data_IF_194194413562
#
_entry.id   IF_194194413562
#
_cell.length_a   1.000
_cell.length_b   1.000
_cell.length_c   1.000
_cell.angle_alpha   90.00
_cell.angle_beta   90.00
_cell.angle_gamma   90.00
#
_symmetry.space_group_name_H-M   'P 1'
#
loop_
_entity.id
_entity.type
_entity.pdbx_description
1 polymer ?
#
# COMPACT_ATOMS: atom_id res chain seq x y z
N UNK A 1 13.10 5.97 13.53
CA UNK A 1 12.78 6.32 12.12
C UNK A 1 12.20 5.23 11.40
N UNK A 2 11.97 4.68 11.37
CA UNK A 2 11.27 3.31 10.68
C UNK A 2 9.22 3.35 10.42
N UNK A 3 9.11 4.05 11.17
CA UNK A 3 7.46 4.08 11.65
C UNK A 3 6.61 4.79 10.47
N UNK A 4 7.43 5.80 9.64
CA UNK A 4 6.69 7.16 8.66
C UNK A 4 7.00 6.32 7.00
N UNK A 5 7.62 5.20 6.90
CA UNK A 5 7.32 4.56 5.92
C UNK A 5 6.27 3.86 5.75
N UNK A 6 5.51 3.48 6.59
CA UNK A 6 4.56 2.39 6.78
C UNK A 6 3.30 3.12 6.66
N UNK A 7 3.33 4.54 7.02
CA UNK A 7 1.84 5.51 6.95
C UNK A 7 1.70 5.92 5.62
N UNK A 8 2.61 6.56 4.84
CA UNK A 8 2.43 6.78 3.46
C UNK A 8 1.83 5.83 2.56
N UNK A 9 2.17 4.71 2.63
CA UNK A 9 1.97 3.06 2.08
C UNK A 9 0.05 3.51 1.81
N UNK A 10 0.08 3.53 3.38
CA UNK A 10 -1.88 3.38 3.74
C UNK A 10 -2.68 4.10 3.93
N UNK A 11 -1.95 5.35 2.98
CA UNK A 11 -3.22 6.97 2.83
C UNK A 11 -3.41 6.27 1.63
N UNK A 12 -2.55 5.81 0.18
CA UNK A 12 -2.71 5.20 -1.26
C UNK A 12 -3.44 4.54 -1.24
N UNK A 13 -3.49 3.37 -0.57
CA UNK A 13 -4.35 1.89 -0.88
C UNK A 13 -6.08 2.21 -0.48
N UNK A 14 -6.08 2.70 0.66
CA UNK A 14 -7.87 2.63 1.12
C UNK A 14 -8.34 3.70 0.85
N UNK A 15 -9.04 4.01 0.10
CA UNK A 15 -10.10 4.64 -0.44
C UNK A 15 -11.12 5.47 0.84
N UNK A 16 -10.39 5.03 2.18
CA UNK A 16 -11.51 5.58 3.21
C UNK A 16 -10.34 5.83 4.02
N UNK A 17 -10.14 7.76 3.81
CA UNK A 17 -9.73 8.73 4.84
C UNK A 17 -10.91 8.44 6.03
N UNK A 18 -10.54 7.77 6.97
CA UNK A 18 -11.80 7.87 8.09
C UNK A 18 -11.38 8.76 8.82
N UNK A 19 -12.28 9.89 8.74
CA UNK A 19 -12.40 10.79 9.66
C UNK A 19 -11.50 10.63 11.04
N UNK A 20 -11.35 9.87 11.79
CA UNK A 20 -10.88 9.56 12.67
C UNK A 20 -8.98 9.46 12.88
N UNK A 21 -8.72 9.31 11.08
CA UNK A 21 -6.96 9.65 11.30
C UNK A 21 -6.25 10.71 11.57
N UNK A 22 -7.20 11.71 11.01
CA UNK A 22 -6.73 13.58 11.75
C UNK A 22 -6.96 13.72 12.75
N UNK A 23 -7.83 13.24 13.21
CA UNK A 23 -8.01 13.46 14.34
C UNK A 23 -6.56 12.94 15.71
N UNK A 24 -5.69 11.90 15.02
CA UNK A 24 -4.82 11.42 15.41
C UNK A 24 -3.50 11.70 15.22
N UNK A 25 -3.45 12.12 13.56
CA UNK A 25 -2.11 12.83 13.84
C UNK A 25 -2.47 14.52 14.10
N UNK A 26 -2.93 14.88 14.48
CA UNK A 26 -3.61 15.86 15.49
C UNK A 26 -3.19 16.57 16.55
N UNK A 27 -3.30 15.10 17.30
CA UNK A 27 -3.12 14.45 18.68
C UNK A 27 -1.56 14.59 18.95
N UNK A 28 -0.72 14.74 18.27
CA UNK A 28 0.52 15.11 18.27
C UNK A 28 1.51 16.47 18.15
N UNK A 29 1.87 16.91 18.93
CA UNK A 29 2.19 18.53 19.14
C UNK A 29 3.62 19.33 18.20
N UNK A 30 3.30 17.92 17.04
CA UNK A 30 4.57 18.60 15.71
C UNK A 30 3.94 19.39 14.50
N UNK A 31 3.30 20.85 14.92
CA UNK A 31 2.92 20.95 13.35
C UNK A 31 3.25 21.44 11.84
N UNK A 32 4.61 20.25 11.71
CA UNK A 32 4.67 19.86 10.81
C UNK A 32 4.51 18.57 10.13
N UNK A 33 3.80 17.95 10.84
CA UNK A 33 3.47 16.57 10.58
C UNK A 33 2.58 16.37 9.51
N UNK A 34 1.64 17.44 9.30
CA UNK A 34 0.85 17.66 8.00
C UNK A 34 1.26 18.18 6.66
N UNK A 35 2.56 18.84 6.59
CA UNK A 35 3.15 19.22 5.49
C UNK A 35 4.01 17.91 5.17
N UNK A 36 4.44 16.93 5.98
CA UNK A 36 5.05 15.50 5.76
C UNK A 36 4.44 14.52 5.22
N UNK A 37 3.18 15.04 5.56
CA UNK A 37 1.96 13.73 4.88
C UNK A 37 1.88 14.41 3.66
N UNK A 38 1.75 15.63 3.44
CA UNK A 38 1.15 16.10 1.89
C UNK A 38 2.20 15.92 1.00
N UNK A 39 3.35 16.57 1.27
CA UNK A 39 4.73 16.48 0.54
C UNK A 39 4.69 15.05 0.21
N UNK A 40 4.74 14.04 0.95
CA UNK A 40 4.82 12.57 0.96
C UNK A 40 4.02 11.93 -0.48
N UNK A 41 2.66 12.61 0.06
CA UNK A 41 1.37 12.15 -0.65
C UNK A 41 1.83 12.87 -2.14
N UNK A 42 2.01 14.18 -2.30
CA UNK A 42 2.16 14.91 -3.79
C UNK A 42 3.46 13.83 -4.43
N UNK A 43 4.58 13.67 -3.64
CA UNK A 43 5.38 12.80 -4.44
C UNK A 43 5.01 11.45 -5.35
N UNK A 44 4.31 10.98 -4.38
CA UNK A 44 3.49 9.65 -4.44
C UNK A 44 2.82 9.92 -5.74
N UNK A 45 1.73 10.58 -5.94
CA UNK A 45 1.16 10.80 -6.95
C UNK A 45 1.38 11.74 -8.40
N UNK A 46 2.84 12.36 -7.87
CA UNK A 46 3.59 12.80 -9.20
C UNK A 46 4.16 11.54 -9.74
N UNK A 47 4.50 10.30 -9.18
CA UNK A 47 5.06 9.11 -9.23
C UNK A 47 4.46 8.12 -9.73
N UNK A 48 2.58 8.30 -9.34
CA UNK A 48 2.15 7.41 -9.85
C UNK A 48 1.38 8.10 -11.67
N UNK A 49 1.46 9.33 -11.61
CA UNK A 49 0.74 10.02 -12.96
C UNK A 49 2.23 9.91 -14.02
N UNK A 50 3.39 9.45 -13.28
CA UNK A 50 4.42 9.95 -14.54
C UNK A 50 4.82 8.12 -14.82
N UNK A 51 4.28 7.55 -13.83
CA UNK A 51 4.12 5.96 -14.26
C UNK A 51 3.02 5.41 -14.83
N UNK A 52 1.62 6.11 -15.21
CA UNK A 52 0.39 5.97 -15.68
C UNK A 52 0.43 6.55 -17.10
N UNK A 53 0.81 8.03 -17.32
CA UNK A 53 0.78 8.46 -18.56
C UNK A 53 2.31 9.29 -19.02
N UNK A 54 3.08 9.20 -18.50
CA UNK A 54 4.82 9.70 -18.50
C UNK A 54 4.29 11.12 -19.00
N UNK A 55 4.80 11.76 -20.52
CA UNK A 55 4.94 12.85 -20.53
C UNK A 55 2.99 13.83 -21.22
N UNK A 56 2.42 12.72 -21.17
CA UNK A 56 0.75 12.85 -21.44
C UNK A 56 -0.17 12.52 -20.64
N UNK A 57 -0.24 13.74 -19.60
CA UNK A 57 -1.22 13.30 -18.05
C UNK A 57 -2.20 13.69 -19.25
N UNK A 58 -3.51 13.33 -18.98
CA UNK A 58 -4.41 13.82 -19.67
C UNK A 58 -4.98 15.76 -18.57
N UNK A 59 -5.47 16.81 -19.20
CA UNK A 59 -5.42 18.09 -18.52
C UNK A 59 -6.20 18.77 -17.62
N UNK A 60 -7.53 17.18 -17.59
CA UNK A 60 -8.12 17.58 -16.25
C UNK A 60 -7.63 16.67 -15.22
N UNK A 61 -6.35 15.76 -15.02
CA UNK A 61 -6.08 15.29 -13.88
C UNK A 61 -4.79 16.15 -13.95
N UNK A 62 -4.20 16.83 -14.64
CA UNK A 62 -2.86 17.34 -14.69
C UNK A 62 -3.55 18.96 -13.48
N UNK A 63 -4.75 19.55 -14.25
CA UNK A 63 -5.16 20.78 -13.47
C UNK A 63 -5.82 20.26 -11.89
N UNK A 64 -5.89 19.02 -12.12
CA UNK A 64 -6.35 18.73 -9.98
C UNK A 64 -5.16 18.49 -9.69
N UNK A 65 -3.66 18.06 -10.50
CA UNK A 65 -2.56 18.08 -9.50
C UNK A 65 -1.92 19.29 -9.47
N UNK A 66 -1.76 19.99 -10.02
CA UNK A 66 -1.70 21.84 -9.60
C UNK A 66 -2.29 22.27 -8.73
N UNK A 67 -3.44 22.14 -8.55
CA UNK A 67 -4.17 22.62 -7.65
C UNK A 67 -3.71 21.85 -6.41
N UNK A 68 -3.71 20.31 -5.87
CA UNK A 68 -3.25 19.59 -5.39
C UNK A 68 -2.01 20.32 -4.49
N UNK A 69 -0.75 20.47 -5.43
CA UNK A 69 0.26 20.81 -5.61
C UNK A 69 0.11 22.05 -4.83
N UNK A 70 -0.04 23.19 -5.43
CA UNK A 70 0.06 24.43 -4.22
C UNK A 70 -0.83 24.46 -3.37
N UNK A 71 -2.06 23.82 -3.35
CA UNK A 71 -2.16 23.24 -1.25
C UNK A 71 -1.38 23.13 -0.26
N UNK A 72 -0.33 22.48 -1.18
CA UNK A 72 0.59 21.96 -0.43
C UNK A 72 1.80 23.01 0.07
N UNK A 73 2.00 23.70 -1.16
CA UNK A 73 2.66 25.00 -0.95
C UNK A 73 2.07 25.95 -0.42
N UNK A 74 1.20 26.16 -0.28
CA UNK A 74 -0.03 26.96 0.89
C UNK A 74 0.03 26.71 2.47
N UNK A 75 -0.18 24.94 2.48
CA UNK A 75 0.15 24.36 3.70
C UNK A 75 1.49 25.04 4.24
N UNK A 76 2.42 24.58 3.19
CA UNK A 76 4.06 24.82 4.10
C UNK A 76 4.32 26.41 4.39
N UNK A 77 3.77 27.54 3.61
CA UNK A 77 3.57 28.92 4.05
C UNK A 77 3.07 29.19 4.99
N UNK A 78 1.68 28.20 5.43
CA UNK A 78 0.73 29.20 6.60
C UNK A 78 1.40 28.89 7.92
N UNK A 79 2.54 27.71 7.76
CA UNK A 79 3.08 26.76 9.30
C UNK A 79 4.12 27.58 9.17
N UNK A 80 3.89 28.26 10.69
CA UNK A 80 3.67 27.56 12.22
C UNK A 80 2.65 28.47 12.29
N UNK A 81 2.27 29.75 11.50
CA UNK A 81 1.83 30.75 11.87
C UNK A 81 0.19 30.99 11.75
N UNK A 82 -0.34 30.53 10.85
CA UNK A 82 -1.82 30.26 10.59
C UNK A 82 -2.05 28.59 10.46
N UNK A 83 -2.54 28.21 11.47
CA UNK A 83 -2.74 26.83 11.74
C UNK A 83 -4.28 26.59 11.23
N UNK A 84 -5.23 27.16 11.02
CA UNK A 84 -6.26 26.77 10.42
C UNK A 84 -6.36 26.94 8.96
N UNK A 85 -5.47 27.86 8.52
CA UNK A 85 -5.56 28.03 7.03
C UNK A 85 -4.50 26.60 6.29
N UNK A 86 -3.18 26.05 7.10
CA UNK A 86 -2.85 25.05 7.26
C UNK A 86 -3.82 23.94 7.08
N UNK A 87 -4.77 23.77 7.74
CA UNK A 87 -5.44 22.52 8.19
C UNK A 87 -6.43 22.69 6.93
N UNK A 88 -7.29 23.79 6.46
CA UNK A 88 -7.69 23.59 5.16
C UNK A 88 -7.21 23.41 3.89
N UNK A 89 -6.41 23.61 4.41
CA UNK A 89 -5.28 23.23 2.89
C UNK A 89 -4.15 22.02 2.46
N UNK A 90 -4.30 21.45 3.78
CA UNK A 90 -4.06 19.71 4.08
C UNK A 90 -4.97 19.06 3.52
N UNK A 91 -6.51 19.22 4.45
CA UNK A 91 -7.37 18.43 3.74
C UNK A 91 -8.01 18.70 1.84
N UNK A 92 -7.83 19.93 1.39
CA UNK A 92 -8.12 20.41 0.14
C UNK A 92 -6.78 19.19 -0.71
N UNK A 93 -5.64 19.59 -0.38
CA UNK A 93 -4.74 18.68 -0.90
C UNK A 93 -4.98 17.04 -1.00
N UNK A 94 -5.49 16.65 0.43
CA UNK A 94 -5.74 15.08 0.40
C UNK A 94 -7.16 14.90 -0.50
N UNK A 95 -8.16 15.72 -0.30
CA UNK A 95 -8.89 15.31 -1.37
C UNK A 95 -8.85 15.23 -2.82
N UNK A 96 -8.52 15.86 -2.75
CA UNK A 96 -7.66 16.29 -4.22
C UNK A 96 -6.33 15.08 -4.92
N UNK A 97 -5.57 14.65 -4.06
CA UNK A 97 -4.96 13.63 -4.71
C UNK A 97 -5.63 12.20 -4.06
N UNK A 98 -6.67 12.21 -3.43
CA UNK A 98 -7.68 11.22 -3.58
C UNK A 98 -8.76 10.94 -4.72
N UNK A 99 -9.03 12.09 -5.64
CA UNK A 99 -9.82 12.35 -6.41
C UNK A 99 -8.78 11.77 -8.20
N UNK A 100 -7.59 12.29 -7.51
CA UNK A 100 -6.56 11.82 -8.93
C UNK A 100 -6.32 10.11 -8.78
N UNK A 101 -6.29 10.00 -7.74
CA UNK A 101 -5.60 8.34 -7.24
C UNK A 101 -6.72 7.55 -7.61
N UNK A 102 -8.03 8.01 -7.67
CA UNK A 102 -10.05 7.44 -7.77
C UNK A 102 -9.60 7.40 -9.70
N UNK A 103 -9.15 8.99 -10.15
CA UNK A 103 -9.66 8.83 -11.60
C UNK A 103 -8.20 8.01 -12.59
N UNK A 104 -7.04 7.86 -11.98
CA UNK A 104 -6.05 7.54 -12.34
C UNK A 104 -6.63 5.60 -12.22
N UNK A 105 -7.04 5.34 -11.13
CA UNK A 105 -7.54 3.56 -11.04
C UNK A 105 -9.04 3.82 -12.00
N UNK A 106 -10.08 4.35 -11.71
CA UNK A 106 -11.09 4.46 -12.99
C UNK A 106 -10.77 4.48 -14.29
N UNK A 107 -9.78 5.48 -14.42
CA UNK A 107 -8.84 5.12 -15.98
C UNK A 107 -8.60 3.93 -16.60
N UNK A 108 -8.26 2.99 -15.43
CA UNK A 108 -8.44 1.30 -15.52
C UNK A 108 -9.25 0.63 -15.78
N UNK A 109 -10.40 1.15 -15.22
CA UNK A 109 -11.84 0.28 -14.79
C UNK A 109 -12.99 0.89 -16.34
N UNK A 110 -12.94 2.30 -16.70
CA UNK A 110 -14.15 3.01 -16.86
C UNK A 110 -13.46 2.92 -18.73
N UNK A 111 -13.61 1.89 -19.45
CA UNK A 111 -13.79 2.41 -20.86
C UNK A 111 -14.87 1.46 -21.30
N UNK A 112 -15.93 2.16 -20.82
CA UNK A 112 -17.45 1.56 -21.44
C UNK A 112 -17.51 2.40 -22.92
N UNK A 113 -16.92 1.42 -24.18
CA UNK A 113 -18.04 0.97 -25.12
C UNK A 113 -18.26 2.91 -25.63
N UNK A 114 -17.56 3.82 -26.26
CA UNK A 114 -18.21 4.42 -27.72
C UNK A 114 -17.42 4.08 -28.87
N UNK A 115 -17.74 3.33 -29.58
CA UNK A 115 -17.52 3.19 -31.03
C UNK A 115 -17.40 3.90 -31.84
N UNK A 116 -16.13 5.29 -31.74
CA UNK A 116 -16.27 6.06 -32.46
C UNK A 116 -14.41 6.47 -32.77
N UNK A 117 -13.98 6.07 -34.01
CA UNK A 117 -12.91 5.98 -34.54
C UNK A 117 -11.24 5.48 -33.62
N UNK A 118 -11.41 4.63 -33.19
CA UNK A 118 -10.11 4.29 -32.21
C UNK A 118 -9.01 4.12 -33.41
N UNK A 119 -8.09 5.01 -33.65
CA UNK A 119 -6.75 4.76 -34.62
C UNK A 119 -5.85 3.82 -33.72
N UNK A 120 -5.36 3.19 -34.78
CA UNK A 120 -4.18 2.34 -34.61
C UNK A 120 -3.10 2.76 -34.14
N UNK A 121 -3.20 4.24 -33.73
CA UNK A 121 -1.64 5.02 -33.17
C UNK A 121 -2.49 5.14 -31.57
N UNK A 122 -3.78 5.15 -31.29
CA UNK A 122 -4.72 4.85 -30.04
C UNK A 122 -4.45 3.42 -29.04
N UNK A 123 -4.31 2.51 -30.12
CA UNK A 123 -4.43 0.90 -29.72
C UNK A 123 -2.72 0.65 -29.08
N UNK A 124 -1.76 1.54 -30.52
CA UNK A 124 -0.58 1.00 -29.81
C UNK A 124 0.11 1.55 -28.71
N UNK A 125 -0.55 3.09 -28.19
CA UNK A 125 -0.37 3.43 -27.23
C UNK A 125 -1.06 2.91 -25.91
N UNK A 126 -2.08 2.46 -25.89
CA UNK A 126 -2.37 1.74 -25.27
C UNK A 126 -1.48 0.63 -24.41
N UNK A 127 -1.14 -0.33 -25.88
CA UNK A 127 -0.71 -1.64 -25.62
C UNK A 127 0.78 -1.25 -25.00
N UNK A 128 1.14 0.12 -25.40
CA UNK A 128 2.52 0.20 -25.05
C UNK A 128 3.08 0.71 -23.12
N UNK A 129 1.75 1.23 -22.67
CA UNK A 129 1.70 1.67 -21.61
C UNK A 129 1.21 0.55 -20.98
N UNK A 130 0.19 -0.55 -20.78
CA UNK A 130 -0.18 -1.82 -20.57
C UNK A 130 1.19 -2.46 -20.25
N UNK A 131 2.29 -2.68 -21.21
CA UNK A 131 3.52 -3.35 -21.28
C UNK A 131 4.19 -2.68 -20.16
N UNK A 132 4.22 -1.74 -20.33
CA UNK A 132 5.32 -0.66 -19.04
C UNK A 132 4.88 -1.67 -17.58
N UNK A 133 3.53 -1.19 -17.25
CA UNK A 133 2.87 -1.53 -16.38
C UNK A 133 3.51 -3.03 -15.88
N UNK A 134 3.29 -4.08 -17.10
CA UNK A 134 3.32 -5.13 -16.73
C UNK A 134 4.98 -5.82 -16.54
N UNK A 135 5.91 -4.58 -16.91
CA UNK A 135 7.18 -4.77 -16.75
C UNK A 135 7.36 -5.09 -15.16
N UNK A 136 6.88 -3.40 -14.54
CA UNK A 136 6.92 -3.40 -13.21
C UNK A 136 6.48 -4.26 -12.36
N UNK A 137 5.28 -4.75 -12.28
CA UNK A 137 4.70 -6.04 -12.11
C UNK A 137 5.71 -7.62 -12.21
N UNK A 138 5.87 -7.75 -13.22
CA UNK A 138 7.30 -8.66 -13.15
C UNK A 138 8.44 -8.63 -12.26
N UNK A 139 9.01 -7.51 -12.55
CA UNK A 139 9.52 -7.31 -11.31
C UNK A 139 9.60 -7.78 -9.98
N UNK A 140 8.59 -6.74 -9.64
CA UNK A 140 8.02 -7.10 -8.02
C UNK A 140 7.90 -8.86 -7.81
N UNK A 141 7.24 -9.17 -8.53
CA UNK A 141 6.89 -10.52 -8.26
C UNK A 141 8.08 -11.65 -8.47
N UNK A 142 9.38 -11.08 -9.60
CA UNK A 142 10.53 -11.72 -9.31
C UNK A 142 11.32 -11.59 -7.68
N UNK A 143 11.21 -10.30 -7.53
CA UNK A 143 11.90 -9.76 -6.36
C UNK A 143 11.46 -10.28 -5.28
N UNK A 144 9.88 -10.83 -5.05
CA UNK A 144 9.38 -11.13 -4.07
C UNK A 144 9.28 -12.82 -4.18
N UNK A 145 9.73 -13.14 -5.49
CA UNK A 145 9.30 -14.60 -5.47
C UNK A 145 8.39 -15.45 -5.06
N UNK A 146 7.09 -14.59 -6.19
CA UNK A 146 5.94 -14.62 -5.73
C UNK A 146 5.51 -16.19 -6.44
N UNK A 147 6.35 -16.96 -7.14
CA UNK A 147 6.01 -17.74 -8.50
C UNK A 147 4.78 -17.79 -9.36
N UNK A 148 4.39 -16.21 -9.26
CA UNK A 148 3.47 -16.53 -10.60
C UNK A 148 3.75 -16.47 -12.03
N UNK A 149 2.87 -16.97 -13.04
CA UNK A 149 3.21 -17.21 -14.47
C UNK A 149 2.73 -16.52 -14.84
N UNK A 150 3.88 -15.98 -15.90
CA UNK A 150 3.83 -15.00 -16.23
C UNK A 150 3.93 -14.99 -17.45
N UNK A 151 3.70 -16.05 -18.78
CA UNK A 151 3.99 -16.49 -19.99
C UNK A 151 2.76 -16.26 -20.85
N UNK A 152 1.57 -16.56 -20.14
CA UNK A 152 0.37 -16.38 -20.76
C UNK A 152 0.14 -14.65 -21.09
N UNK A 153 0.33 -13.70 -20.16
CA UNK A 153 -0.13 -12.39 -20.67
C UNK A 153 1.13 -12.07 -21.82
N UNK A 154 2.52 -12.72 -21.67
CA UNK A 154 3.55 -12.14 -22.56
C UNK A 154 2.91 -12.67 -23.44
N UNK A 155 2.31 -13.93 -24.05
CA UNK A 155 1.96 -14.04 -25.42
C UNK A 155 0.99 -13.65 -25.97
N UNK A 156 0.06 -12.45 -25.18
CA UNK A 156 -1.09 -11.93 -25.38
C UNK A 156 -0.63 -9.99 -26.07
N UNK A 157 0.56 -9.96 -25.52
CA UNK A 157 1.36 -8.93 -25.72
C UNK A 157 2.09 -8.84 -26.87
N UNK A 158 2.56 -9.89 -27.44
CA UNK A 158 2.69 -10.36 -28.78
C UNK A 158 1.45 -10.54 -30.22
N UNK A 159 0.48 -10.98 -29.28
CA UNK A 159 -1.06 -11.49 -30.26
C UNK A 159 -1.40 -10.18 -30.60
N UNK A 160 -1.21 -8.94 -30.06
CA UNK A 160 -1.53 -7.63 -29.36
C UNK A 160 -1.04 -6.80 -30.62
N UNK A 161 -0.04 -7.22 -31.00
CA UNK A 161 1.06 -6.57 -31.61
C UNK A 161 0.87 -6.62 -33.29
N UNK A 162 0.64 -8.18 -33.06
CA UNK A 162 0.63 -8.53 -34.92
C UNK A 162 -0.67 -8.58 -35.14
N UNK A 163 -1.67 -8.42 -34.59
CA UNK A 163 -3.28 -7.68 -34.77
C UNK A 163 -3.46 -6.65 -35.33
N UNK A 164 -2.45 -5.61 -34.27
CA UNK A 164 -2.21 -3.85 -34.73
C UNK A 164 -1.77 -3.98 -36.46
N UNK A 165 -0.66 -4.25 -36.17
CA UNK A 165 0.33 -4.56 -37.72
C UNK A 165 -0.71 -5.24 -38.95
N UNK A 166 -1.49 -5.87 -38.32
CA UNK A 166 -2.27 -6.51 -39.85
C UNK A 166 -3.94 -5.72 -40.36
N UNK A 167 -4.20 -4.46 -39.29
CA UNK A 167 -5.03 -3.92 -39.04
C UNK A 167 -6.39 -4.41 -38.68
N UNK A 168 -5.98 -6.05 -37.60
CA UNK A 168 -7.06 -6.31 -37.03
C UNK A 168 -7.65 -5.70 -36.02
N UNK A 169 -8.07 -4.60 -35.72
CA UNK A 169 -8.55 -3.62 -34.88
C UNK A 169 -9.55 -4.12 -33.72
N UNK A 170 -10.62 -4.84 -34.19
CA UNK A 170 -11.39 -5.91 -33.39
C UNK A 170 -10.66 -6.64 -32.30
N UNK A 171 -9.63 -7.51 -33.06
CA UNK A 171 -8.95 -8.58 -32.22
C UNK A 171 -8.11 -8.06 -31.80
N UNK A 172 -7.05 -6.86 -31.92
CA UNK A 172 -6.25 -6.40 -30.95
C UNK A 172 -7.27 -5.54 -29.60
N UNK A 173 -8.78 -5.09 -29.81
CA UNK A 173 -8.90 -4.83 -28.77
C UNK A 173 -9.48 -5.55 -27.83
N UNK A 174 -9.48 -6.95 -28.38
CA UNK A 174 -10.00 -8.29 -27.48
C UNK A 174 -9.14 -8.37 -26.94
N UNK A 175 -8.00 -8.61 -27.40
CA UNK A 175 -6.70 -9.03 -26.72
C UNK A 175 -6.05 -8.35 -25.69
N UNK A 176 -6.03 -6.66 -25.72
CA UNK A 176 -5.87 -5.52 -25.05
C UNK A 176 -6.84 -5.73 -23.66
N UNK A 177 -8.29 -5.84 -24.10
CA UNK A 177 -8.89 -6.24 -22.40
C UNK A 177 -8.32 -7.76 -21.83
N UNK A 178 -8.46 -8.40 -22.42
CA UNK A 178 -8.03 -9.75 -21.90
C UNK A 178 -6.14 -9.43 -20.78
N UNK A 179 -5.39 -8.75 -21.61
CA UNK A 179 -4.20 -8.35 -20.71
C UNK A 179 -4.64 -7.36 -19.47
N UNK A 180 -5.44 -6.24 -19.65
CA UNK A 180 -6.17 -5.71 -18.68
C UNK A 180 -6.79 -6.97 -17.42
N UNK A 181 -7.22 -7.61 -17.77
CA UNK A 181 -7.81 -8.88 -16.63
C UNK A 181 -6.73 -9.39 -16.61
N UNK A 182 -5.63 -9.68 -17.01
CA UNK A 182 -4.77 -10.37 -16.38
C UNK A 182 -3.72 -9.65 -15.38
N UNK A 183 -3.82 -8.57 -16.17
CA UNK A 183 -2.70 -7.30 -15.29
C UNK A 183 -3.78 -7.36 -13.87
N UNK A 184 -4.65 -7.32 -13.70
CA UNK A 184 -5.92 -7.02 -12.45
C UNK A 184 -5.35 -8.55 -11.76
N UNK A 185 -5.33 -9.69 -12.46
CA UNK A 185 -4.89 -10.93 -11.53
C UNK A 185 -3.85 -10.96 -10.92
N UNK A 186 -2.79 -10.30 -11.61
CA UNK A 186 -1.45 -10.32 -11.19
C UNK A 186 -1.37 -9.36 -10.27
N UNK A 187 -1.97 -8.25 -9.87
CA UNK A 187 -1.85 -7.19 -8.71
C UNK A 187 -2.43 -7.55 -7.75
N UNK A 188 -3.06 -8.17 -7.57
CA UNK A 188 -4.26 -8.84 -6.71
C UNK A 188 -3.19 -10.05 -6.07
N UNK A 189 -2.85 -11.07 -6.94
CA UNK A 189 -2.11 -12.09 -6.37
C UNK A 189 -0.33 -11.78 -5.43
N UNK A 190 0.34 -10.44 -5.87
CA UNK A 190 1.74 -9.75 -5.48
C UNK A 190 0.68 -9.42 -4.08
N UNK A 191 -0.11 -8.46 -4.23
CA UNK A 191 -0.79 -7.85 -3.00
C UNK A 191 -1.15 -9.00 -1.84
N UNK A 192 -1.61 -10.05 -2.27
CA UNK A 192 -2.22 -11.00 -1.32
C UNK A 192 -0.98 -11.89 -0.64
N UNK A 193 0.23 -12.12 -1.93
CA UNK A 193 1.30 -12.96 -1.56
C UNK A 193 1.73 -11.91 -0.06
N UNK A 194 1.98 -10.39 -0.54
CA UNK A 194 2.38 -9.32 0.21
C UNK A 194 1.94 -9.48 1.82
N UNK A 195 0.82 -9.62 1.53
CA UNK A 195 0.09 -9.26 2.86
C UNK A 195 0.69 -10.51 3.80
N UNK A 196 0.48 -11.81 3.27
CA UNK A 196 0.50 -13.55 3.92
C UNK A 196 2.27 -13.31 4.47
N UNK A 197 3.23 -12.96 3.93
CA UNK A 197 4.14 -12.92 3.92
C UNK A 197 4.47 -11.87 5.35
N UNK A 198 4.36 -10.90 5.47
CA UNK A 198 4.02 -9.99 6.53
C UNK A 198 3.56 -10.79 7.44
N UNK A 199 2.62 -10.99 7.41
CA UNK A 199 1.98 -12.14 8.45
C UNK A 199 2.74 -13.11 8.81
N UNK A 200 3.84 -13.86 8.27
CA UNK A 200 4.26 -15.20 8.58
C UNK A 200 5.65 -14.29 9.31
N UNK A 201 6.29 -13.35 8.60
CA UNK A 201 7.10 -12.83 9.39
C UNK A 201 7.43 -12.13 11.06
N UNK A 202 5.94 -11.62 11.02
CA UNK A 202 5.11 -11.58 11.96
C UNK A 202 5.23 -12.67 13.25
N UNK A 203 4.37 -13.64 12.52
CA UNK A 203 4.65 -14.64 13.03
C UNK A 203 5.88 -15.40 13.70
N UNK A 204 7.13 -15.94 12.80
CA UNK A 204 8.21 -16.18 13.17
C UNK A 204 9.31 -15.36 14.25
N UNK A 205 8.76 -13.61 14.21
CA UNK A 205 8.96 -12.95 15.11
C UNK A 205 8.86 -13.35 16.44
N UNK A 206 7.92 -13.33 16.34
CA UNK A 206 6.64 -13.22 17.57
C UNK A 206 7.35 -14.96 18.51
N UNK A 207 7.08 -16.18 17.78
CA UNK A 207 7.78 -16.95 18.14
C UNK A 207 9.18 -17.39 18.81
N UNK A 208 10.06 -16.54 17.78
CA UNK A 208 11.85 -15.98 18.14
C UNK A 208 11.87 -15.32 19.51
N UNK A 209 10.50 -14.28 19.84
CA UNK A 209 10.83 -13.93 20.91
C UNK A 209 10.38 -14.92 22.04
N UNK A 210 8.83 -15.52 21.76
CA UNK A 210 8.47 -16.55 22.92
C UNK A 210 9.65 -17.15 23.34
N UNK A 211 10.28 -18.30 22.47
CA UNK A 211 11.39 -18.89 22.89
C UNK A 211 12.81 -18.09 23.56
N UNK A 212 12.89 -17.05 23.78
CA UNK A 212 13.74 -16.13 24.05
C UNK A 212 12.78 -15.45 25.84
N UNK A 213 11.95 -15.38 25.44
CA UNK A 213 11.06 -14.71 27.06
C UNK A 213 10.91 -16.21 27.77
N UNK A 214 10.30 -17.40 26.97
CA UNK A 214 10.74 -18.80 28.06
C UNK A 214 11.86 -18.89 29.09
N UNK A 215 13.36 -18.72 27.92
CA UNK A 215 14.48 -19.09 28.51
C UNK A 215 14.86 -17.76 29.63
N UNK A 216 13.85 -16.63 29.94
CA UNK A 216 13.91 -15.98 31.32
C UNK A 216 13.28 -16.30 32.27
N UNK A 217 11.77 -16.63 32.08
CA UNK A 217 11.01 -17.39 32.80
C UNK A 217 11.54 -18.36 33.23
N UNK A 218 12.46 -19.39 32.62
CA UNK A 218 12.74 -20.87 33.51
C UNK A 218 13.89 -20.39 34.31
N UNK A 219 14.51 -19.01 34.56
CA UNK A 219 15.51 -18.19 35.30
C UNK A 219 14.42 -17.48 36.66
N UNK A 220 13.33 -17.15 36.84
CA UNK A 220 12.81 -16.96 37.41
C UNK A 220 12.68 -17.66 39.07
N UNK A 221 13.06 -17.46 40.25
CA UNK A 221 12.57 -18.79 41.22
C UNK A 221 11.38 -18.16 41.82
N UNK A 222 11.03 -19.45 42.19
CA UNK A 222 9.40 -20.09 42.29
C UNK A 222 7.92 -19.33 41.90
N UNK A 223 7.49 -20.05 41.94
CA UNK A 223 5.60 -20.06 41.13
C UNK A 223 4.76 -18.38 41.55
N UNK A 224 5.19 -17.05 41.16
CA UNK A 224 4.64 -15.76 41.48
C UNK A 224 3.47 -15.83 40.18
N UNK A 225 2.26 -15.31 41.09
CA UNK A 225 0.90 -14.66 39.87
C UNK A 225 1.10 -14.34 38.24
N UNK A 226 2.95 -13.51 38.48
CA UNK A 226 3.20 -13.50 37.24
C UNK A 226 3.96 -14.25 36.55
N UNK A 227 4.19 -15.18 36.74
CA UNK A 227 4.92 -16.39 35.77
C UNK A 227 4.16 -16.69 35.83
N UNK A 228 3.12 -17.57 36.77
CA UNK A 228 1.72 -18.13 35.90
C UNK A 228 0.79 -17.51 34.87
N UNK A 229 0.84 -16.28 34.91
CA UNK A 229 -0.03 -15.56 33.68
C UNK A 229 0.90 -15.58 32.72
N UNK A 230 2.09 -15.19 32.78
CA UNK A 230 3.20 -15.13 31.73
C UNK A 230 3.25 -16.79 31.19
N UNK A 231 3.01 -17.76 31.32
CA UNK A 231 3.54 -18.87 30.95
C UNK A 231 2.04 -19.05 30.34
N UNK A 232 0.72 -18.77 30.63
CA UNK A 232 -0.91 -18.58 30.13
C UNK A 232 -1.08 -17.76 29.19
N UNK A 233 -0.43 -16.53 29.05
CA UNK A 233 -0.29 -15.53 27.91
C UNK A 233 0.78 -16.59 26.86
N UNK A 234 1.65 -17.06 27.03
CA UNK A 234 2.51 -17.70 25.68
C UNK A 234 1.42 -18.56 25.23
N UNK A 235 1.10 -19.72 25.87
CA UNK A 235 0.25 -20.62 25.21
C UNK A 235 -1.06 -19.74 24.33
N UNK A 236 -2.02 -19.20 25.11
CA UNK A 236 -2.32 -18.05 23.76
C UNK A 236 -2.05 -17.69 22.84
N UNK A 237 -1.09 -16.86 23.19
CA UNK A 237 -0.21 -16.45 21.40
C UNK A 237 0.42 -17.61 20.77
N UNK A 238 0.22 -18.89 21.27
CA UNK A 238 0.74 -20.05 20.21
C UNK A 238 -0.43 -20.67 19.97
N UNK A 239 -1.40 -20.42 20.30
CA UNK A 239 -3.18 -21.25 19.79
C UNK A 239 -3.40 -19.89 18.60
N UNK A 240 -3.03 -18.32 18.85
CA UNK A 240 -3.62 -17.34 18.21
C UNK A 240 -2.57 -17.61 16.57
N UNK A 241 -1.41 -17.76 17.14
CA UNK A 241 -0.78 -17.82 15.80
C UNK A 241 -0.97 -19.21 15.03
N UNK A 242 -1.21 -20.33 15.60
CA UNK A 242 -1.99 -21.20 14.73
C UNK A 242 -2.88 -21.30 14.21
N UNK A 243 -4.23 -20.16 14.56
CA UNK A 243 -5.42 -19.94 13.91
C UNK A 243 -4.57 -18.70 13.49
N UNK A 244 -4.19 -18.73 12.59
CA UNK A 244 -3.77 -17.41 11.94
C UNK A 244 -4.63 -16.06 12.13
N UNK A 245 -5.10 -15.83 13.64
CA UNK A 245 -5.41 -14.42 14.21
C UNK A 245 -4.33 -13.54 14.74
N UNK A 246 -3.33 -13.47 13.84
CA UNK A 246 -1.93 -12.86 14.15
C UNK A 246 -1.99 -11.14 14.80
N UNK A 247 -3.03 -10.39 14.06
CA UNK A 247 -3.41 -9.18 15.02
C UNK A 247 -3.62 -9.42 16.47
N UNK A 248 -4.67 -10.54 17.03
CA UNK A 248 -4.46 -10.53 18.03
C UNK A 248 -3.61 -11.26 19.17
N UNK A 249 -2.46 -11.93 18.83
CA UNK A 249 -1.39 -12.59 18.89
C UNK A 249 -0.42 -11.57 19.30
N UNK A 250 -0.63 -10.60 17.83
CA UNK A 250 0.29 -9.24 18.55
C UNK A 250 -0.09 -8.35 20.29
N UNK A 251 -1.43 -8.35 20.21
CA UNK A 251 -1.77 -7.23 21.00
C UNK A 251 -1.33 -8.52 22.37
N UNK A 252 -1.98 -9.57 22.40
CA UNK A 252 -1.35 -10.57 23.52
C UNK A 252 -0.03 -10.47 23.76
N UNK A 253 0.90 -11.00 22.75
CA UNK A 253 2.49 -10.56 23.01
C UNK A 253 2.92 -8.70 23.98
N UNK A 254 2.00 -8.03 23.64
CA UNK A 254 2.34 -6.44 24.06
C UNK A 254 1.93 -6.76 25.34
N UNK A 255 1.14 -7.45 26.00
CA UNK A 255 0.80 -7.71 27.14
C UNK A 255 1.72 -8.63 28.03
N UNK A 256 2.59 -9.68 27.30
CA UNK A 256 3.24 -10.52 27.56
C UNK A 256 4.50 -9.48 28.08
N UNK A 257 5.10 -9.16 27.13
CA UNK A 257 6.32 -8.21 27.74
C UNK A 257 6.09 -7.37 28.63
N UNK A 258 4.56 -6.50 29.06
CA UNK A 258 4.95 -5.92 30.24
C UNK A 258 5.11 -6.75 31.20
N UNK A 259 4.43 -7.91 31.74
CA UNK A 259 4.63 -8.97 32.62
C UNK A 259 6.31 -9.36 32.63
N UNK A 260 6.32 -9.66 31.78
CA UNK A 260 7.93 -10.21 31.52
C UNK A 260 8.99 -9.45 32.34
N UNK A 261 8.95 -8.05 31.47
CA UNK A 261 9.41 -7.03 32.71
C UNK A 261 9.82 -6.80 33.71
N UNK A 262 8.27 -6.88 34.52
CA UNK A 262 8.30 -7.09 36.08
C UNK A 262 8.85 -8.33 36.53
N UNK A 263 8.90 -9.25 35.85
CA UNK A 263 9.31 -10.79 36.26
C UNK A 263 10.94 -10.31 35.99
N UNK A 264 11.53 -10.19 35.40
CA UNK A 264 13.16 -9.34 34.93
C UNK A 264 13.33 -8.60 35.91
N UNK A 265 12.75 -7.25 36.67
CA UNK A 265 13.30 -6.87 38.20
C UNK A 265 13.32 -7.52 39.31
N UNK A 266 12.12 -8.75 39.12
CA UNK A 266 12.55 -9.35 40.59
C UNK A 266 13.30 -10.65 40.55
N UNK A 267 14.07 -10.77 39.48
CA UNK A 267 14.99 -11.28 38.68
C UNK A 267 16.66 -10.56 39.75
N UNK A 268 16.72 -9.40 39.40
CA UNK A 268 18.02 -8.44 39.31
C UNK A 268 17.97 -7.79 41.08
#
# INVERSE_FOLDING_TARGET
>A
MKTLALFTIFVLVFGTLSTSLVSDAYAQNDPNILLRIAEQADKQIKNQLDRSYGDSVPSNIEDLYEKAHTAVESLENSLPDDVEQAREDFLTAMKLFQQISRMVSTYTTETKVSTSDVSDRDLKSELNRLHKYFQSLKSVSEKQKTGIELSEIQRLFILANEQIIADDTQGAIQTINEIKSLIISIKEHIRDYSSNSASDRVKEFILKQLERIQKVLDRADSETADLEKANSLIEEIEILISEDKISDAKKKFGELNKIVKIIKKSIR
#
